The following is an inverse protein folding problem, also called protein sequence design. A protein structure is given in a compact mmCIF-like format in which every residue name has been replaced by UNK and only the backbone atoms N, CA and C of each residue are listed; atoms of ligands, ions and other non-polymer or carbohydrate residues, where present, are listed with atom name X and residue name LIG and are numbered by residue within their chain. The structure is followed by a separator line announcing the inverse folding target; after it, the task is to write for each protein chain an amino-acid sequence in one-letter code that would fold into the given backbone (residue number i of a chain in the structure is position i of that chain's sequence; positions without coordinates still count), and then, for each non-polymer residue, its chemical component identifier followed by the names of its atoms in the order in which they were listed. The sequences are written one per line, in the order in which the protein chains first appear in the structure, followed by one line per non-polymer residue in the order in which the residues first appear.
data_IF_341159297627
#
_entry.id   IF_341159297627
#
_cell.length_a   1.000
_cell.length_b   1.000
_cell.length_c   1.000
_cell.angle_alpha   90.00
_cell.angle_beta   90.00
_cell.angle_gamma   90.00
#
_symmetry.space_group_name_H-M   'P 1'
#
loop_
_entity.id
_entity.type
_entity.pdbx_description
1 polymer ?
#
# COMPACT_ATOMS: atom_id res chain seq x y z
N UNK A 1 -4.27 9.67 -43.03
CA UNK A 1 -4.58 8.98 -42.08
C UNK A 1 -4.29 9.41 -40.56
N UNK A 2 -2.44 9.38 -40.37
CA UNK A 2 -1.72 9.77 -39.83
C UNK A 2 -1.12 11.09 -39.62
N UNK A 3 -1.49 11.90 -40.74
CA UNK A 3 -1.27 13.03 -41.06
C UNK A 3 -2.15 14.26 -40.70
N UNK A 4 -3.19 13.41 -40.63
CA UNK A 4 -4.74 14.22 -40.56
C UNK A 4 -5.21 14.43 -39.18
N UNK A 5 -4.82 13.81 -38.25
CA UNK A 5 -4.50 13.53 -36.88
C UNK A 5 -3.47 14.74 -35.94
N UNK A 6 -2.56 14.81 -37.21
CA UNK A 6 -1.66 15.91 -36.96
C UNK A 6 -2.13 17.34 -36.71
N UNK A 7 -3.37 17.27 -37.82
CA UNK A 7 -3.60 18.86 -38.73
C UNK A 7 -4.74 19.28 -37.43
N UNK A 8 -5.59 18.66 -37.01
CA UNK A 8 -6.41 18.46 -35.74
C UNK A 8 -6.01 19.36 -34.77
N UNK A 9 -4.60 19.14 -33.99
CA UNK A 9 -3.70 19.95 -32.99
C UNK A 9 -2.98 20.79 -33.58
N UNK A 10 -3.12 21.44 -34.46
CA UNK A 10 -2.46 23.10 -34.86
C UNK A 10 -0.91 22.38 -34.58
N UNK A 11 -0.17 20.97 -35.01
CA UNK A 11 1.40 20.87 -34.90
C UNK A 11 1.79 21.32 -35.95
N UNK A 12 2.92 22.50 -35.73
CA UNK A 12 3.57 22.69 -36.69
C UNK A 12 4.77 21.70 -37.57
N UNK A 13 4.62 21.22 -38.53
CA UNK A 13 5.76 19.93 -38.74
C UNK A 13 6.58 21.01 -39.37
N UNK A 14 7.79 21.18 -39.68
CA UNK A 14 8.82 21.92 -40.00
C UNK A 14 10.06 20.71 -40.66
N UNK A 15 9.71 20.43 -42.15
CA UNK A 15 10.60 19.83 -42.90
C UNK A 15 12.00 21.05 -43.01
N UNK A 16 12.79 20.14 -42.73
CA UNK A 16 14.20 21.42 -43.13
C UNK A 16 15.04 20.09 -43.77
N UNK A 17 14.53 20.71 -45.13
CA UNK A 17 15.28 19.46 -46.25
C UNK A 17 16.60 20.14 -46.28
N UNK A 18 17.79 20.14 -45.42
CA UNK A 18 18.95 19.51 -45.22
C UNK A 18 19.49 18.16 -45.65
N UNK A 19 20.52 18.49 -47.23
CA UNK A 19 20.91 17.67 -47.92
C UNK A 19 21.50 16.41 -47.01
N UNK A 20 20.89 14.89 -46.58
CA UNK A 20 21.73 13.95 -46.15
C UNK A 20 21.85 13.12 -47.42
N UNK A 21 22.98 12.84 -47.49
CA UNK A 21 24.33 11.86 -48.24
C UNK A 21 23.58 10.21 -47.83
N UNK A 22 23.88 9.66 -48.82
CA UNK A 22 23.07 8.51 -48.97
C UNK A 22 24.03 7.49 -48.33
N UNK A 23 23.36 7.13 -47.49
CA UNK A 23 24.29 6.18 -45.98
C UNK A 23 23.48 6.13 -45.23
N UNK A 24 21.98 5.69 -44.77
CA UNK A 24 21.39 4.53 -43.82
C UNK A 24 20.94 6.01 -42.44
N UNK A 25 20.12 6.83 -42.66
CA UNK A 25 19.07 8.08 -41.90
C UNK A 25 18.15 8.00 -42.21
N UNK A 26 17.31 7.13 -41.49
CA UNK A 26 15.78 7.81 -41.40
C UNK A 26 15.76 9.22 -41.23
N UNK A 27 14.91 10.00 -41.68
CA UNK A 27 14.79 11.86 -41.64
C UNK A 27 14.34 11.60 -40.15
N UNK A 28 14.91 12.15 -39.35
CA UNK A 28 14.84 12.32 -37.74
C UNK A 28 13.47 13.31 -37.87
N UNK A 29 12.36 13.37 -37.80
CA UNK A 29 11.17 13.95 -37.22
C UNK A 29 11.41 14.75 -36.07
N UNK A 30 11.95 15.55 -35.68
CA UNK A 30 11.76 16.20 -34.43
C UNK A 30 10.36 17.03 -34.47
N UNK A 31 9.66 15.82 -33.73
CA UNK A 31 8.03 16.46 -33.30
C UNK A 31 8.36 17.74 -32.08
N UNK A 32 8.30 19.20 -32.50
CA UNK A 32 8.39 20.53 -32.00
C UNK A 32 7.39 20.48 -31.39
N UNK A 33 6.89 19.72 -29.77
CA UNK A 33 5.94 20.33 -29.27
C UNK A 33 5.66 21.66 -29.03
N UNK A 34 4.10 22.35 -29.17
CA UNK A 34 4.09 24.05 -28.82
C UNK A 34 4.25 23.92 -27.22
N UNK A 35 5.14 25.19 -26.85
CA UNK A 35 4.84 25.28 -25.38
C UNK A 35 3.46 25.08 -24.56
N UNK A 36 3.53 24.31 -23.77
CA UNK A 36 1.88 24.33 -22.85
C UNK A 36 1.86 25.65 -22.59
N UNK A 37 0.51 26.18 -22.87
CA UNK A 37 -0.10 26.52 -23.08
C UNK A 37 -0.58 26.87 -21.42
N UNK A 38 -1.17 28.15 -20.67
CA UNK A 38 -0.67 28.32 -19.28
C UNK A 38 -2.02 26.99 -18.69
N UNK A 39 -1.48 26.62 -17.28
CA UNK A 39 -2.45 25.88 -16.99
C UNK A 39 -3.51 25.99 -16.16
N UNK A 40 -4.73 25.20 -16.47
CA UNK A 40 -5.72 25.11 -16.16
C UNK A 40 -5.74 25.91 -14.51
N UNK A 41 -7.36 26.07 -14.13
CA UNK A 41 -7.08 26.22 -12.52
C UNK A 41 -7.30 24.96 -11.80
N UNK A 42 -8.12 23.78 -12.40
CA UNK A 42 -8.09 22.49 -11.92
C UNK A 42 -6.87 22.28 -12.30
N UNK A 43 -5.99 22.21 -13.06
CA UNK A 43 -4.45 21.63 -13.18
C UNK A 43 -3.35 21.73 -12.26
N UNK A 44 -3.86 23.31 -11.76
CA UNK A 44 -2.63 23.99 -10.47
C UNK A 44 -3.56 23.92 -9.40
N UNK A 45 -4.96 23.01 -9.22
CA UNK A 45 -5.13 22.33 -7.71
C UNK A 45 -4.78 21.35 -7.56
N UNK A 46 -4.69 20.64 -8.74
CA UNK A 46 -4.26 19.00 -8.63
C UNK A 46 -2.70 18.77 -8.41
N UNK A 47 -2.06 19.80 -8.75
CA UNK A 47 -0.47 20.10 -8.80
C UNK A 47 -0.22 20.59 -7.41
N UNK A 48 -1.35 21.20 -6.86
CA UNK A 48 -1.38 21.73 -5.44
C UNK A 48 -1.26 20.20 -4.59
N UNK A 49 -2.67 19.47 -4.60
CA UNK A 49 -2.37 18.24 -4.06
C UNK A 49 -1.44 17.72 -4.14
N UNK A 50 -1.00 17.45 -5.24
CA UNK A 50 0.27 16.61 -5.44
C UNK A 50 1.56 16.56 -4.88
N UNK A 51 1.44 17.98 -5.15
CA UNK A 51 3.22 18.69 -4.02
C UNK A 51 2.74 18.34 -2.49
N UNK A 52 1.38 18.53 -2.25
CA UNK A 52 1.22 18.56 -0.72
C UNK A 52 1.26 16.60 -0.29
N UNK A 53 0.99 15.66 -0.85
CA UNK A 53 1.04 14.56 -0.91
C UNK A 53 2.70 14.08 -0.88
N UNK A 54 3.23 14.74 -1.66
CA UNK A 54 4.86 14.50 -1.82
C UNK A 54 5.22 14.60 -0.72
N UNK A 55 4.85 15.90 -0.28
CA UNK A 55 5.32 16.45 1.18
C UNK A 55 5.49 15.72 2.73
N UNK A 56 3.87 15.27 2.37
CA UNK A 56 3.44 13.86 3.52
C UNK A 56 4.37 12.76 3.52
N UNK A 57 4.43 12.19 1.94
CA UNK A 57 5.23 10.91 2.29
C UNK A 57 6.90 11.31 2.35
N UNK A 58 7.78 12.43 1.92
CA UNK A 58 8.97 12.92 2.45
C UNK A 58 9.05 12.90 3.84
N UNK A 59 8.06 13.48 4.95
CA UNK A 59 8.02 13.63 6.53
C UNK A 59 7.42 12.07 7.09
N UNK A 60 6.81 10.96 6.19
CA UNK A 60 6.87 9.47 6.36
C UNK A 60 7.98 8.55 6.47
N UNK A 61 8.36 9.32 6.02
CA UNK A 61 10.06 8.54 5.02
C UNK A 61 11.01 9.39 5.79
N UNK A 62 10.83 9.85 6.26
CA UNK A 62 11.95 10.62 7.17
C UNK A 62 12.79 10.21 8.28
N UNK A 63 14.04 10.06 9.06
CA UNK A 63 14.25 9.08 9.66
C UNK A 63 13.30 9.08 11.36
N UNK A 64 12.89 10.62 11.54
CA UNK A 64 12.14 11.00 12.92
C UNK A 64 11.05 10.15 13.01
N UNK A 65 10.16 9.75 11.37
CA UNK A 65 9.06 9.13 11.60
C UNK A 65 9.27 7.76 11.26
N UNK A 66 10.43 7.33 10.75
CA UNK A 66 10.95 6.05 11.04
C UNK A 66 11.20 5.56 12.17
N UNK A 67 11.79 6.46 13.64
CA UNK A 67 11.61 5.48 14.47
C UNK A 67 10.99 5.64 15.32
N UNK A 68 9.55 5.89 14.99
CA UNK A 68 8.53 6.24 15.44
C UNK A 68 7.60 5.23 14.91
N UNK A 69 8.49 4.48 14.13
CA UNK A 69 7.20 3.26 13.37
C UNK A 69 7.26 1.92 15.11
N UNK A 70 6.16 1.52 15.45
CA UNK A 70 6.33 0.34 16.17
C UNK A 70 6.90 -0.77 15.34
N UNK A 71 7.55 -1.67 15.90
CA UNK A 71 8.15 -3.03 14.70
C UNK A 71 6.82 -3.91 15.03
N UNK A 72 6.17 -4.40 13.30
CA UNK A 72 5.46 -5.18 13.57
C UNK A 72 5.68 -6.70 14.18
N UNK A 73 6.95 -6.55 14.18
CA UNK A 73 7.59 -8.57 14.55
C UNK A 73 7.04 -8.69 15.64
N UNK A 74 6.92 -10.08 15.93
CA UNK A 74 6.45 -10.90 17.02
C UNK A 74 7.51 -11.15 17.76
N UNK A 75 8.06 -10.73 18.86
CA UNK A 75 9.47 -11.23 19.63
C UNK A 75 9.39 -12.69 20.22
N UNK A 76 8.53 -13.85 20.06
CA UNK A 76 8.34 -14.60 20.38
C UNK A 76 9.04 -15.68 18.96
N UNK A 77 7.98 -15.46 17.83
CA UNK A 77 8.54 -16.48 16.59
C UNK A 77 9.70 -15.96 15.70
N UNK A 78 9.78 -14.27 15.99
CA UNK A 78 10.87 -13.36 15.05
C UNK A 78 9.80 -13.52 13.44
N UNK A 79 8.51 -13.63 13.68
CA UNK A 79 8.11 -13.20 12.17
C UNK A 79 7.71 -12.05 12.34
N UNK A 80 7.87 -11.19 10.82
CA UNK A 80 8.52 -9.82 10.87
C UNK A 80 7.71 -8.90 11.16
N UNK A 81 6.17 -9.73 10.39
CA UNK A 81 4.47 -9.42 10.07
C UNK A 81 3.90 -10.40 10.22
N UNK A 82 3.14 -10.71 11.46
CA UNK A 82 2.41 -11.69 12.06
C UNK A 82 0.95 -11.24 11.20
N UNK A 83 -0.08 -11.49 10.81
CA UNK A 83 -0.81 -10.98 10.29
C UNK A 83 -1.63 -11.17 11.50
N UNK A 84 -2.03 -12.02 11.91
CA UNK A 84 -2.89 -11.63 13.39
C UNK A 84 -2.36 -11.25 14.27
N UNK A 85 -2.66 -10.24 15.42
CA UNK A 85 -1.60 -10.13 16.60
C UNK A 85 -2.57 -10.09 17.95
N UNK A 86 -2.03 -10.24 18.47
CA UNK A 86 -2.82 -9.95 20.20
C UNK A 86 -2.21 -9.66 21.49
N UNK A 87 -2.56 -9.32 22.17
CA UNK A 87 -2.66 -8.24 23.31
C UNK A 87 -2.68 -8.72 24.67
N UNK A 88 -1.54 -8.62 25.62
CA UNK A 88 -1.98 -9.17 26.77
C UNK A 88 -2.77 -7.41 27.68
N UNK A 89 -4.12 -7.95 28.14
CA UNK A 89 -4.57 -6.56 28.39
C UNK A 89 -4.01 -5.88 29.76
N UNK A 90 -3.34 -6.46 30.72
CA UNK A 90 -2.95 -6.26 31.73
C UNK A 90 -1.61 -5.15 31.50
N UNK A 91 -0.97 -5.91 30.67
CA UNK A 91 0.65 -4.73 30.22
C UNK A 91 0.19 -3.87 29.17
N UNK A 92 0.02 -4.84 28.19
CA UNK A 92 0.02 -3.76 26.89
C UNK A 92 0.51 -4.62 25.31
N UNK A 93 1.41 -5.39 26.22
CA UNK A 93 2.57 -6.63 25.58
C UNK A 93 1.94 -7.29 24.22
N UNK A 94 2.34 -6.93 23.10
CA UNK A 94 1.90 -7.63 21.69
C UNK A 94 2.89 -8.80 21.23
N UNK A 95 1.72 -9.95 20.79
CA UNK A 95 2.67 -10.78 20.53
C UNK A 95 1.80 -11.46 19.31
N UNK A 96 2.29 -12.61 18.20
CA UNK A 96 1.56 -13.37 17.32
C UNK A 96 0.08 -14.37 17.66
N UNK A 97 -0.73 -14.45 16.90
CA UNK A 97 -2.19 -14.68 17.92
C UNK A 97 -1.99 -16.19 18.20
N UNK A 98 -1.01 -16.86 16.81
CA UNK A 98 0.01 -18.21 17.35
C UNK A 98 0.38 -18.76 18.18
N UNK A 99 1.66 -17.42 18.45
CA UNK A 99 2.14 -17.43 19.96
C UNK A 99 1.53 -17.32 21.24
N UNK A 100 0.34 -16.40 20.96
CA UNK A 100 -0.15 -16.26 22.13
C UNK A 100 -1.25 -17.33 22.41
N UNK A 101 -1.99 -18.43 21.42
CA UNK A 101 -2.36 -19.24 21.59
C UNK A 101 -1.56 -20.21 22.38
N UNK A 102 0.16 -20.61 22.05
CA UNK A 102 0.60 -21.85 22.65
C UNK A 102 0.87 -21.80 24.28
N UNK A 103 0.77 -20.66 24.50
CA UNK A 103 1.03 -19.90 26.15
C UNK A 103 -0.29 -21.03 26.89
N UNK A 104 0.54 -21.44 27.84
CA UNK A 104 -0.41 -21.88 28.80
C UNK A 104 -1.50 -21.24 29.35
N UNK A 105 -2.76 -21.79 29.50
CA UNK A 105 -3.86 -20.93 30.34
C UNK A 105 -3.47 -20.68 31.84
N UNK A 106 -3.58 -19.70 32.74
CA UNK A 106 -3.54 -20.03 33.95
C UNK A 106 -5.52 -20.03 34.65
N UNK A 107 -6.33 -19.58 34.00
CA UNK A 107 -7.37 -19.96 33.82
C UNK A 107 -8.02 -19.71 32.61
N UNK A 108 -9.59 -19.83 32.53
CA UNK A 108 -10.20 -19.92 31.08
C UNK A 108 -9.86 -18.88 30.52
N UNK A 109 -9.28 -18.46 29.48
CA UNK A 109 -9.12 -16.85 28.34
C UNK A 109 -8.06 -16.19 29.28
N UNK A 110 -7.21 -16.73 30.63
CA UNK A 110 -6.46 -15.94 31.11
C UNK A 110 -4.96 -16.54 31.20
N UNK A 111 -4.19 -15.69 30.64
CA UNK A 111 -2.85 -15.89 30.88
C UNK A 111 -1.72 -15.36 31.29
N UNK A 112 -0.41 -16.01 31.64
CA UNK A 112 0.78 -15.13 32.06
C UNK A 112 1.55 -14.65 31.08
N UNK A 113 1.68 -13.25 31.00
CA UNK A 113 2.83 -12.06 29.78
C UNK A 113 3.71 -12.94 29.84
N UNK A 114 4.99 -13.62 28.33
CA UNK A 114 6.14 -14.08 28.66
C UNK A 114 7.45 -12.76 28.74
N UNK A 115 6.66 -11.54 28.48
CA UNK A 115 7.83 -10.73 28.80
C UNK A 115 8.12 -10.12 30.37
N UNK A 116 6.53 -10.00 30.42
CA UNK A 116 6.55 -8.83 31.70
C UNK A 116 5.79 -10.11 33.35
N UNK A 117 5.43 -11.43 32.98
CA UNK A 117 4.84 -12.18 33.75
C UNK A 117 3.42 -11.55 34.45
N UNK A 118 3.21 -10.62 34.05
CA UNK A 118 2.22 -10.41 34.92
C UNK A 118 0.15 -11.00 34.15
N UNK A 119 -0.19 -11.45 34.75
CA UNK A 119 -1.31 -12.46 34.35
C UNK A 119 -2.52 -11.75 33.87
N UNK A 120 -3.47 -11.84 32.95
CA UNK A 120 -4.09 -11.03 32.23
C UNK A 120 -5.28 -11.81 30.86
N UNK A 121 -6.14 -11.17 30.44
CA UNK A 121 -6.68 -11.63 29.07
C UNK A 121 -5.97 -11.04 27.77
N UNK A 122 -5.80 -12.66 26.91
CA UNK A 122 -5.11 -11.81 25.97
C UNK A 122 -6.39 -12.01 25.03
N UNK A 123 -6.32 -10.58 24.04
CA UNK A 123 -7.13 -9.42 23.74
C UNK A 123 -6.58 -9.80 21.88
N UNK A 124 -7.69 -10.25 20.61
CA UNK A 124 -7.33 -10.39 19.43
C UNK A 124 -7.24 -8.83 19.38
N UNK A 125 -6.13 -8.37 18.23
CA UNK A 125 -6.23 -6.88 17.95
C UNK A 125 -6.80 -6.95 16.40
N UNK A 126 -8.02 -6.18 16.11
CA UNK A 126 -8.40 -6.06 14.88
C UNK A 126 -7.22 -5.40 13.86
N UNK A 127 -7.06 -5.84 13.08
CA UNK A 127 -5.91 -5.05 11.74
C UNK A 127 -6.84 -5.50 10.70
N UNK A 128 -7.21 -4.11 9.83
CA UNK A 128 -7.76 -3.83 8.83
C UNK A 128 -6.61 -5.11 7.95
N UNK A 129 -7.13 -5.73 7.46
CA UNK A 129 -6.28 -7.14 6.74
C UNK A 129 -6.64 -6.91 5.27
N UNK A 130 -5.73 -5.70 4.88
CA UNK A 130 -5.26 -5.76 3.39
C UNK A 130 -6.04 -7.09 2.27
N UNK A 131 -6.11 -6.80 1.33
CA UNK A 131 -7.06 -7.88 0.65
C UNK A 131 -6.00 -8.79 0.39
N UNK A 132 -4.79 -9.03 0.30
CA UNK A 132 -4.34 -9.55 0.15
C UNK A 132 -3.64 -11.02 0.79
N UNK A 133 -4.39 -11.33 1.55
CA UNK A 133 -3.94 -12.66 2.08
C UNK A 133 -4.60 -13.51 3.31
N UNK A 134 -5.35 -12.99 3.64
CA UNK A 134 -6.19 -13.65 4.96
C UNK A 134 -7.88 -13.71 5.20
N UNK A 135 -8.37 -12.53 4.34
CA UNK A 135 -9.72 -12.26 3.99
C UNK A 135 -10.36 -13.40 3.21
N UNK A 136 -9.56 -14.63 2.65
CA UNK A 136 -10.63 -15.32 2.08
C UNK A 136 -11.13 -16.46 2.93
N UNK A 137 -10.13 -16.96 3.79
CA UNK A 137 -10.74 -17.97 4.83
C UNK A 137 -11.56 -17.68 5.85
N UNK A 138 -11.85 -16.65 5.99
CA UNK A 138 -13.32 -15.95 7.22
C UNK A 138 -14.12 -15.74 6.24
N UNK A 139 -14.05 -15.33 4.74
CA UNK A 139 -15.24 -15.11 3.75
C UNK A 139 -16.09 -16.38 3.40
N UNK A 140 -14.59 -17.41 3.31
CA UNK A 140 -15.12 -19.02 2.52
C UNK A 140 -16.15 -19.46 3.53
N UNK A 141 -15.29 -19.80 5.30
CA UNK A 141 -16.23 -20.04 6.41
C UNK A 141 -17.37 -19.88 6.67
N UNK A 142 -17.50 -18.19 6.57
CA UNK A 142 -19.08 -17.30 6.52
C UNK A 142 -19.78 -17.68 5.57
N UNK A 143 -19.74 -18.22 4.37
CA UNK A 143 -20.64 -18.67 3.08
C UNK A 143 -20.99 -20.23 3.42
N UNK A 144 -20.37 -21.00 3.89
CA UNK A 144 -20.49 -22.64 4.16
C UNK A 144 -21.23 -22.61 5.07
N UNK A 145 -21.13 -21.67 6.17
CA UNK A 145 -22.49 -21.57 7.33
C UNK A 145 -23.76 -21.04 7.13
N UNK A 146 -23.70 -19.95 5.85
CA UNK A 146 -24.84 -19.67 5.15
C UNK A 146 -25.79 -20.43 4.36
N UNK A 147 -25.00 -21.10 3.69
CA UNK A 147 -25.67 -22.28 2.37
C UNK A 147 -26.08 -23.58 2.96
N UNK A 148 -25.65 -24.06 4.11
CA UNK A 148 -26.17 -25.12 4.99
C UNK A 148 -26.94 -24.81 6.01
N UNK A 149 -27.50 -23.47 6.24
CA UNK A 149 -28.68 -23.17 6.63
C UNK A 149 -30.02 -22.51 6.12
N UNK A 150 -29.52 -22.54 4.18
CA UNK A 150 -30.67 -22.29 3.72
C UNK A 150 -31.20 -23.72 2.98
N UNK A 151 -30.49 -24.84 2.96
CA UNK A 151 -30.64 -25.91 2.24
C UNK A 151 -31.69 -27.13 3.76
N UNK A 152 -32.02 -26.46 4.54
CA UNK A 152 -32.84 -27.29 5.42
C UNK A 152 -34.29 -26.65 5.87
#
# INVERSE_FOLDING_TARGET
LYYDYLKQEKVAVRIINEQIDAGSEWPVLTVIYPPRGPKTEKEKEEEKRKEFMKKQREIDSSCKSLLLRYSRCCHLCHNSNPPIRSVFSKCGHIVCTECANQIPPVEISVKSCPFCRQIGKVVRLIEDLNEDGIGSTVKQLAKITVNNLIEK
#
